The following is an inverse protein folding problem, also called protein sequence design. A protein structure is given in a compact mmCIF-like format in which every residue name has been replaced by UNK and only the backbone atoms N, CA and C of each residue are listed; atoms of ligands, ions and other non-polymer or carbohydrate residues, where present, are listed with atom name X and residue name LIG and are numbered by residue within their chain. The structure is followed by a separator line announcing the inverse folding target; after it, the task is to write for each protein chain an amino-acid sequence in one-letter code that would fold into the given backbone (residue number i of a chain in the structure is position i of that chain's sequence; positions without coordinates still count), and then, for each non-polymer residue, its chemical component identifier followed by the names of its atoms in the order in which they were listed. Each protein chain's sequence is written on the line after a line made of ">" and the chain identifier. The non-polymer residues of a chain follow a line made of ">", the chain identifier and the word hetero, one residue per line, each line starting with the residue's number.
data_IF_557753952864
#
_entry.id   IF_557753952864
#
_cell.length_a   1.000
_cell.length_b   1.000
_cell.length_c   1.000
_cell.angle_alpha   90.00
_cell.angle_beta   90.00
_cell.angle_gamma   90.00
#
_symmetry.space_group_name_H-M   'P 1'
#
loop_
_entity.id
_entity.type
_entity.pdbx_description
1 polymer ?
#
# COMPACT_ATOMS: atom_id res chain seq x y z
N UNK A 1 -12.73 -14.94 11.31
CA UNK A 1 -12.03 -15.08 9.91
C UNK A 1 -10.91 -13.59 9.76
N UNK A 2 -9.88 -13.75 9.45
CA UNK A 2 -8.72 -11.84 9.39
C UNK A 2 -9.54 -11.74 7.69
N UNK A 3 -9.35 -10.64 8.21
CA UNK A 3 -10.27 -9.49 6.87
C UNK A 3 -9.17 -9.73 6.18
N UNK A 4 -7.47 -9.93 6.20
CA UNK A 4 -6.43 -9.83 5.25
C UNK A 4 -6.40 -11.23 4.48
N UNK A 5 -7.19 -11.74 4.86
CA UNK A 5 -6.90 -13.42 3.96
C UNK A 5 -8.39 -13.35 2.95
N UNK A 6 -9.07 -12.55 3.13
CA UNK A 6 -10.48 -12.45 2.19
C UNK A 6 -10.26 -11.24 1.24
N UNK A 7 -9.37 -10.47 1.36
CA UNK A 7 -8.93 -9.81 -0.02
C UNK A 7 -7.35 -9.89 -0.31
N UNK A 8 -7.21 -10.05 -1.77
CA UNK A 8 -6.05 -9.82 -2.48
C UNK A 8 -5.81 -8.71 -2.71
N UNK A 9 -5.88 -7.02 -1.91
CA UNK A 9 -5.59 -5.71 -2.15
C UNK A 9 -3.87 -5.72 -1.48
N UNK A 10 -2.84 -5.01 -2.39
CA UNK A 10 -2.04 -5.23 -2.04
C UNK A 10 -1.49 -4.69 -0.34
N UNK A 11 -2.43 -3.89 0.22
CA UNK A 11 -2.63 -3.91 2.02
C UNK A 11 -2.56 -4.99 2.33
N UNK A 12 -3.90 -6.05 1.97
CA UNK A 12 -3.98 -7.19 2.35
C UNK A 12 -2.81 -8.12 2.50
N UNK A 13 -2.25 -8.32 1.32
CA UNK A 13 -0.93 -8.33 0.99
C UNK A 13 0.13 -8.37 2.05
N UNK A 14 0.73 -7.16 1.95
CA UNK A 14 0.98 -6.57 3.09
C UNK A 14 1.06 -6.59 4.61
N UNK A 15 -0.13 -6.85 5.08
CA UNK A 15 0.03 -7.15 6.31
C UNK A 15 -0.07 -8.46 6.62
N UNK A 16 -0.11 -9.75 5.43
CA UNK A 16 0.44 -11.14 5.37
C UNK A 16 1.87 -11.26 5.60
N UNK A 17 2.01 -10.40 4.72
CA UNK A 17 4.03 -10.74 4.75
C UNK A 17 4.26 -9.99 6.26
N UNK A 18 3.58 -8.73 6.70
CA UNK A 18 4.01 -8.90 7.95
C UNK A 18 3.79 -9.74 9.19
N UNK A 19 2.84 -10.74 8.71
CA UNK A 19 2.48 -11.65 9.21
C UNK A 19 1.03 -11.70 10.26
N UNK A 20 0.46 -10.34 10.79
CA UNK A 20 -1.01 -10.22 11.44
C UNK A 20 -1.03 -8.66 11.37
N UNK A 21 -2.21 -8.10 11.57
CA UNK A 21 -2.29 -6.73 11.75
C UNK A 21 -1.79 -6.19 13.02
N UNK A 22 -1.56 -7.02 14.08
CA UNK A 22 -1.10 -6.53 15.52
C UNK A 22 0.34 -6.36 14.86
N UNK A 23 1.04 -7.21 13.95
CA UNK A 23 2.59 -7.34 13.47
C UNK A 23 2.77 -5.99 12.42
N UNK A 24 2.07 -5.96 11.33
CA UNK A 24 1.66 -4.17 11.01
C UNK A 24 1.92 -3.41 11.69
N UNK A 25 0.68 -3.21 12.76
CA UNK A 25 0.90 -2.05 13.50
C UNK A 25 1.97 -1.62 14.49
N UNK A 26 2.77 -2.66 14.55
CA UNK A 26 3.97 -2.16 15.29
C UNK A 26 4.61 -1.91 14.05
N UNK A 27 4.75 -2.20 13.06
CA UNK A 27 6.08 -1.56 11.92
C UNK A 27 5.60 -0.06 11.89
N UNK A 28 4.21 0.39 11.94
CA UNK A 28 4.08 1.80 11.41
C UNK A 28 3.43 2.51 12.74
N UNK A 29 3.65 1.90 13.99
CA UNK A 29 3.46 2.57 14.88
C UNK A 29 2.24 2.75 15.48
N UNK A 30 0.85 1.83 15.00
CA UNK A 30 0.06 2.14 14.94
C UNK A 30 -1.11 0.86 15.69
N UNK A 31 -2.23 1.15 16.34
CA UNK A 31 -3.11 -0.11 16.79
C UNK A 31 -3.98 -0.74 15.40
N UNK A 32 -4.02 -2.30 16.06
CA UNK A 32 -4.36 -3.13 15.44
C UNK A 32 -5.75 -2.34 14.11
N UNK A 33 -6.35 -1.91 15.05
CA UNK A 33 -7.99 -1.72 15.08
C UNK A 33 -8.13 -0.33 13.88
N UNK A 34 -6.54 0.53 13.56
CA UNK A 34 -6.58 1.42 12.76
C UNK A 34 -6.22 0.42 11.30
N UNK A 35 -5.29 -0.76 11.01
CA UNK A 35 -4.93 -1.25 10.30
C UNK A 35 -6.50 -1.83 9.73
N UNK A 36 -7.29 -2.37 10.51
CA UNK A 36 -8.05 -2.80 10.12
C UNK A 36 -9.50 -1.88 9.57
N UNK A 37 -9.36 -0.77 9.73
CA UNK A 37 -10.24 0.41 8.63
C UNK A 37 -9.30 0.68 7.79
N UNK A 38 -8.48 0.50 7.64
CA UNK A 38 -7.43 0.57 6.01
C UNK A 38 -7.86 -0.32 5.69
N UNK A 39 -8.18 -1.66 5.75
CA UNK A 39 -8.42 -2.69 4.89
C UNK A 39 -9.53 -3.02 4.80
N UNK A 40 -10.84 -2.21 5.49
CA UNK A 40 -11.93 -1.88 5.29
C UNK A 40 -12.29 -0.61 4.18
N UNK A 41 -11.76 0.02 4.35
CA UNK A 41 -11.77 1.29 3.11
C UNK A 41 -10.67 1.56 1.99
N UNK A 42 -10.08 -0.44 2.19
CA UNK A 42 -9.28 -0.21 1.19
C UNK A 42 -8.08 0.87 0.80
N UNK A 43 -7.97 1.17 1.71
CA UNK A 43 -6.84 2.95 1.75
C UNK A 43 -6.15 2.90 2.81
N UNK A 44 -4.58 2.66 2.21
CA UNK A 44 -3.32 3.14 3.45
C UNK A 44 -3.28 4.60 2.93
N UNK A 45 -2.59 5.25 4.42
CA UNK A 45 -2.58 6.71 4.06
C UNK A 45 -1.16 6.67 3.75
N UNK A 46 -0.47 7.75 2.79
CA UNK A 46 0.72 8.31 1.86
C UNK A 46 2.21 7.82 2.50
N UNK A 47 1.56 8.54 3.70
CA UNK A 47 2.76 8.75 5.07
C UNK A 47 3.63 7.44 5.54
N UNK A 48 2.68 6.44 5.14
CA UNK A 48 2.99 4.69 5.97
C UNK A 48 3.76 4.32 3.93
N UNK A 49 3.26 4.81 3.15
CA UNK A 49 3.73 3.75 2.10
C UNK A 49 5.14 3.23 1.79
N UNK A 50 6.56 4.54 2.34
CA UNK A 50 7.24 3.84 2.55
C UNK A 50 7.98 3.48 3.09
N UNK A 51 7.40 3.09 4.64
CA UNK A 51 7.74 2.36 5.74
C UNK A 51 7.34 0.89 5.58
N UNK A 52 6.14 1.12 4.66
CA UNK A 52 5.70 -0.71 4.45
C UNK A 52 6.29 -1.15 3.08
N UNK A 53 6.34 -0.55 2.29
CA UNK A 53 7.35 -1.27 0.94
C UNK A 53 8.98 -1.32 1.60
N UNK A 54 9.53 -0.58 2.67
CA UNK A 54 10.58 -1.08 2.90
C UNK A 54 10.51 -2.92 4.71
N UNK A 55 9.47 -2.80 4.24
CA UNK A 55 9.79 -3.99 5.57
C UNK A 55 8.91 -4.91 4.77
N UNK A 56 8.10 -4.60 3.93
CA UNK A 56 7.28 -5.91 2.69
C UNK A 56 7.57 -6.13 1.45
N UNK A 57 8.81 -5.36 1.19
CA UNK A 57 9.08 -5.15 -0.17
C UNK A 57 8.01 -5.25 -1.47
N UNK A 58 6.98 -4.69 -1.15
CA UNK A 58 5.49 -4.41 -1.87
C UNK A 58 5.77 -2.92 -2.31
N UNK A 59 6.18 -2.95 -3.93
CA UNK A 59 6.20 -1.33 -4.23
C UNK A 59 5.01 -0.21 -4.24
N UNK A 60 5.23 0.78 -3.74
CA UNK A 60 4.46 1.80 -3.42
C UNK A 60 3.13 2.30 -4.57
N UNK A 61 3.80 1.38 -5.61
CA UNK A 61 2.68 1.74 -7.32
C UNK A 61 1.68 0.74 -6.60
N UNK A 62 1.83 -0.23 -6.35
CA UNK A 62 0.93 -1.30 -5.80
C UNK A 62 0.06 -1.37 -4.30
N UNK A 63 0.54 -0.46 -3.52
CA UNK A 63 0.21 -0.31 -2.35
C UNK A 63 -0.75 1.09 -2.41
N UNK A 64 -0.40 2.23 -3.37
CA UNK A 64 -0.77 3.49 -3.62
C UNK A 64 -0.86 3.83 -5.45
N UNK A 65 -1.85 3.17 -6.03
CA UNK A 65 -1.65 3.59 -7.24
C UNK A 65 -2.05 5.21 -7.91
N UNK A 66 -3.03 5.59 -7.07
CA UNK A 66 -3.85 6.78 -7.04
C UNK A 66 -2.67 7.98 -6.39
N UNK A 67 -1.88 7.73 -5.78
CA UNK A 67 -0.48 8.40 -5.60
C UNK A 67 0.52 8.43 -6.29
N UNK A 68 0.79 7.02 -6.92
CA UNK A 68 2.10 7.28 -7.62
C UNK A 68 1.70 6.46 -8.85
N UNK A 69 0.49 7.40 -9.30
CA UNK A 69 0.66 7.36 -10.98
C UNK A 69 1.74 7.40 -11.77
N UNK A 70 2.27 6.17 -12.49
CA UNK A 70 3.52 6.48 -13.44
C UNK A 70 2.89 7.04 -14.13
N UNK A 71 4.01 8.30 -14.02
CA UNK A 71 3.97 9.80 -15.12
C UNK A 71 4.55 8.62 -16.50
N UNK A 72 4.11 7.48 -16.95
CA UNK A 72 4.63 7.40 -18.58
C UNK A 72 3.62 7.80 -19.40
N UNK A 73 4.99 8.06 -20.21
CA UNK A 73 4.55 9.36 -21.30
C UNK A 73 3.99 10.32 -21.26
N UNK A 74 4.08 11.38 -20.96
CA UNK A 74 3.99 12.95 -21.66
C UNK A 74 4.49 12.25 -23.09
N UNK A 75 3.82 12.13 -24.37
CA UNK A 75 4.37 11.83 -25.71
C UNK A 75 5.49 13.57 -25.94
N UNK A 76 6.50 12.86 -25.96
CA UNK A 76 7.39 14.59 -26.04
C UNK A 76 6.94 14.26 -27.70
N UNK A 77 6.15 15.40 -28.28
CA UNK A 77 5.91 15.85 -29.04
C UNK A 77 6.76 17.02 -29.67
N UNK A 78 7.88 15.74 -30.47
CA UNK A 78 9.01 16.46 -31.10
C UNK A 78 8.31 17.44 -31.99
N UNK A 79 9.17 18.50 -32.05
CA UNK A 79 8.90 19.77 -33.16
C UNK A 79 8.99 18.80 -34.06
N UNK A 80 7.73 19.35 -34.67
CA UNK A 80 7.79 19.32 -36.26
C UNK A 80 7.52 20.49 -37.13
N UNK A 81 8.10 20.79 -37.18
CA UNK A 81 8.54 22.19 -38.53
C UNK A 81 7.19 22.98 -38.47
#
# INVERSE_FOLDING_TARGET
>A
MALEHESDSALARAVRVAGSQSAFGRLVKKRQSTVREWLLADRLPGEYVLAIELATKIPKEELRPDLYVPVAAAPSMGSGS
#
